data_IF_735348166401
#
_entry.id   IF_735348166401
#
_cell.length_a   1.000
_cell.length_b   1.000
_cell.length_c   1.000
_cell.angle_alpha   90.00
_cell.angle_beta   90.00
_cell.angle_gamma   90.00
#
_symmetry.space_group_name_H-M   'P 1'
#
loop_
_entity.id
_entity.type
_entity.pdbx_description
1 polymer ?
#
# COMPACT_ATOMS: atom_id res chain seq x y z
N UNK A 1 -7.94 -15.26 20.39
CA UNK A 1 -9.02 -15.27 19.32
C UNK A 1 -9.25 -14.72 18.11
N UNK A 2 -9.73 -15.10 16.82
CA UNK A 2 -9.80 -14.15 15.25
C UNK A 2 -10.74 -13.24 15.24
N UNK A 3 -10.75 -12.70 13.95
CA UNK A 3 -11.35 -11.72 13.34
C UNK A 3 -12.42 -11.98 12.66
N UNK A 4 -13.27 -13.19 13.43
CA UNK A 4 -14.32 -14.01 12.62
C UNK A 4 -15.49 -13.27 13.22
N UNK A 5 -17.12 -13.33 12.39
CA UNK A 5 -18.26 -13.87 12.30
C UNK A 5 -18.87 -13.11 11.79
N UNK A 6 -19.27 -13.07 10.66
CA UNK A 6 -20.78 -12.57 9.94
C UNK A 6 -20.77 -13.94 8.95
N UNK A 7 -21.77 -14.53 8.54
CA UNK A 7 -23.17 -15.17 9.27
C UNK A 7 -23.24 -16.82 9.39
N UNK A 8 -24.08 -16.77 10.48
CA UNK A 8 -24.61 -18.21 10.83
C UNK A 8 -26.01 -18.47 10.16
N UNK A 9 -26.42 -19.48 9.15
CA UNK A 9 -27.59 -19.38 8.33
C UNK A 9 -27.84 -20.96 9.05
N UNK A 10 -28.69 -20.99 9.95
CA UNK A 10 -29.20 -22.50 10.41
C UNK A 10 -29.72 -23.32 9.69
N UNK A 11 -29.05 -24.31 9.47
CA UNK A 11 -30.04 -25.59 8.62
C UNK A 11 -29.86 -26.43 10.06
N UNK A 12 -31.01 -26.07 10.89
CA UNK A 12 -31.33 -27.32 11.20
C UNK A 12 -33.25 -27.30 11.13
N UNK A 13 -33.46 -27.92 9.91
CA UNK A 13 -34.01 -28.53 9.63
C UNK A 13 -34.10 -30.04 8.23
N UNK A 14 -33.54 -31.04 8.92
CA UNK A 14 -34.49 -32.39 8.71
C UNK A 14 -34.49 -33.19 9.23
N UNK A 15 -35.12 -33.64 10.40
CA UNK A 15 -35.01 -34.80 11.08
C UNK A 15 -35.09 -35.92 10.43
N UNK A 16 -34.51 -36.84 10.80
CA UNK A 16 -34.20 -38.26 10.92
C UNK A 16 -33.81 -39.25 11.69
N UNK A 17 -34.52 -39.65 12.61
CA UNK A 17 -34.64 -40.46 13.37
C UNK A 17 -34.19 -42.18 13.35
N UNK A 18 -33.16 -42.59 14.17
CA UNK A 18 -33.50 -44.31 14.91
C UNK A 18 -32.12 -44.67 15.10
N UNK A 19 -32.31 -45.47 16.29
CA UNK A 19 -31.37 -45.91 17.58
C UNK A 19 -30.65 -47.29 16.79
N UNK A 20 -29.36 -47.59 17.46
CA UNK A 20 -28.37 -48.57 16.87
C UNK A 20 -28.22 -49.93 17.22
N UNK A 21 -27.68 -50.98 16.33
CA UNK A 21 -26.85 -51.84 17.04
C UNK A 21 -25.17 -52.21 16.19
N UNK A 22 -24.77 -52.40 16.92
CA UNK A 22 -23.14 -53.47 16.64
C UNK A 22 -22.52 -53.43 15.88
N UNK A 23 -21.11 -53.65 16.27
CA UNK A 23 -19.41 -53.80 15.79
C UNK A 23 -19.58 -54.74 14.27
N UNK A 24 -18.91 -54.39 13.93
CA UNK A 24 -17.59 -55.03 12.84
C UNK A 24 -17.13 -53.96 12.23
N UNK A 25 -15.74 -54.55 12.58
CA UNK A 25 -14.18 -53.76 11.78
C UNK A 25 -14.33 -53.85 10.39
N UNK A 26 -13.91 -52.68 9.47
CA UNK A 26 -13.03 -52.24 8.44
C UNK A 26 -11.82 -51.53 8.39
N UNK A 27 -10.85 -51.85 7.45
CA UNK A 27 -9.68 -51.30 7.48
C UNK A 27 -10.13 -49.62 6.65
N UNK A 28 -9.04 -48.90 6.23
CA UNK A 28 -8.89 -48.16 4.84
C UNK A 28 -9.29 -46.79 4.94
N UNK A 29 -8.61 -45.72 5.19
CA UNK A 29 -8.08 -45.28 4.18
C UNK A 29 -8.74 -44.12 3.89
N UNK A 30 -9.19 -42.78 4.51
CA UNK A 30 -9.84 -41.68 4.54
C UNK A 30 -9.23 -40.57 5.25
N UNK A 31 -7.78 -39.99 4.88
CA UNK A 31 -7.49 -39.05 5.46
C UNK A 31 -7.91 -37.74 4.94
N UNK A 32 -9.27 -37.67 5.69
CA UNK A 32 -10.18 -36.17 5.13
C UNK A 32 -8.56 -35.16 5.41
N UNK A 33 -8.01 -34.55 4.37
CA UNK A 33 -7.20 -33.37 3.98
C UNK A 33 -8.04 -32.68 4.74
N UNK A 34 -8.35 -31.90 5.89
CA UNK A 34 -8.81 -30.35 7.27
C UNK A 34 -7.43 -30.19 5.99
N UNK A 35 -8.33 -29.09 4.95
CA UNK A 35 -7.95 -27.95 4.33
C UNK A 35 -6.89 -26.71 4.97
N UNK A 36 -5.50 -27.17 5.83
CA UNK A 36 -5.70 -26.57 6.60
C UNK A 36 -4.89 -25.25 5.38
N UNK A 37 -4.93 -24.17 5.55
CA UNK A 37 -5.08 -22.72 4.62
C UNK A 37 -3.08 -22.94 5.09
N UNK A 38 -2.53 -23.53 4.44
CA UNK A 38 -0.65 -23.93 4.02
C UNK A 38 -0.27 -22.58 4.89
N UNK A 39 0.14 -21.99 5.78
CA UNK A 39 0.33 -20.61 5.62
C UNK A 39 2.32 -20.61 5.44
N UNK A 40 2.30 -20.31 4.29
CA UNK A 40 3.89 -20.92 3.53
C UNK A 40 5.15 -20.03 4.50
N UNK A 41 5.66 -20.99 4.96
CA UNK A 41 6.56 -20.73 6.18
C UNK A 41 7.46 -19.38 5.20
N UNK A 42 7.87 -18.37 5.77
CA UNK A 42 8.89 -17.42 5.48
C UNK A 42 10.73 -17.74 4.39
N UNK A 43 10.52 -16.93 3.21
CA UNK A 43 11.79 -17.41 3.09
C UNK A 43 12.85 -17.22 3.64
N UNK A 44 14.59 -17.48 4.03
CA UNK A 44 15.07 -17.14 3.97
C UNK A 44 16.16 -16.51 3.35
N UNK A 45 15.91 -16.58 2.14
CA UNK A 45 16.56 -16.00 0.72
C UNK A 45 15.11 -15.01 0.19
N UNK A 46 16.33 -13.65 -0.66
CA UNK A 46 15.11 -12.94 -1.52
C UNK A 46 15.11 -14.07 -2.60
N UNK A 47 13.76 -14.24 -3.13
CA UNK A 47 13.20 -15.08 -4.24
C UNK A 47 12.83 -14.23 -5.31
N UNK A 48 13.92 -14.62 -6.39
CA UNK A 48 13.55 -14.25 -7.91
C UNK A 48 11.69 -14.06 -8.01
N UNK A 49 10.76 -14.49 -7.74
CA UNK A 49 9.35 -14.56 -7.70
C UNK A 49 9.44 -13.30 -6.68
N UNK A 50 10.05 -13.06 -5.58
CA UNK A 50 8.85 -11.98 -4.61
C UNK A 50 9.80 -10.59 -5.11
N UNK A 51 11.09 -10.61 -5.70
CA UNK A 51 11.62 -9.79 -6.68
C UNK A 51 10.91 -8.79 -7.75
N UNK A 52 10.60 -9.88 -8.54
CA UNK A 52 9.62 -9.78 -10.00
C UNK A 52 8.10 -8.91 -8.87
N UNK A 53 7.53 -10.02 -8.12
CA UNK A 53 6.17 -8.87 -7.40
C UNK A 53 6.58 -7.99 -7.19
N UNK A 54 7.59 -7.56 -5.98
CA UNK A 54 7.97 -6.01 -5.89
C UNK A 54 7.83 -4.69 -7.13
N UNK A 55 8.64 -5.39 -7.66
CA UNK A 55 9.46 -4.65 -9.34
C UNK A 55 8.40 -4.31 -10.34
N UNK A 56 7.85 -5.76 -10.20
CA UNK A 56 6.79 -5.60 -11.93
C UNK A 56 5.47 -5.25 -11.74
N UNK A 57 4.38 -5.81 -10.88
CA UNK A 57 3.10 -5.15 -10.58
C UNK A 57 3.24 -4.17 -9.75
N UNK A 58 4.00 -4.19 -8.47
CA UNK A 58 4.03 -3.01 -7.80
C UNK A 58 5.13 -1.80 -8.27
N UNK A 59 5.89 -2.08 -9.16
CA UNK A 59 6.43 -1.29 -9.37
C UNK A 59 6.57 -0.42 -10.68
N UNK A 60 6.69 -0.88 -12.01
CA UNK A 60 6.43 -0.55 -13.22
C UNK A 60 4.85 -1.11 -13.27
N UNK A 61 4.04 -1.82 -13.20
CA UNK A 61 2.48 -1.86 -13.19
C UNK A 61 1.99 -0.70 -12.71
N UNK A 62 2.21 -0.39 -11.56
CA UNK A 62 1.90 0.96 -10.69
C UNK A 62 2.15 2.47 -11.12
N UNK A 63 3.71 2.22 -11.23
CA UNK A 63 3.93 3.54 -12.50
C UNK A 63 2.59 3.78 -14.12
N UNK A 64 2.93 2.71 -14.35
CA UNK A 64 2.14 3.04 -15.44
C UNK A 64 0.29 3.60 -15.24
N UNK A 65 0.09 2.47 -14.57
CA UNK A 65 -1.34 2.69 -13.73
C UNK A 65 -1.55 4.58 -13.84
N UNK A 66 -0.72 4.87 -12.37
CA UNK A 66 -0.83 5.68 -11.58
C UNK A 66 -0.42 7.29 -12.81
N UNK A 67 0.76 6.81 -13.36
CA UNK A 67 1.05 7.88 -14.40
C UNK A 67 -0.57 8.60 -15.27
N UNK A 68 -1.02 7.04 -16.06
CA UNK A 68 -2.25 7.45 -16.81
C UNK A 68 -3.35 7.96 -15.98
N UNK A 69 -3.37 7.79 -14.79
CA UNK A 69 -4.85 7.96 -13.76
C UNK A 69 -4.71 9.84 -13.60
N UNK A 70 -2.91 10.49 -13.74
CA UNK A 70 -2.92 11.59 -12.90
C UNK A 70 -3.05 12.44 -14.34
N UNK A 71 -2.35 11.97 -15.54
CA UNK A 71 -2.64 12.29 -16.93
C UNK A 71 -4.02 12.71 -17.08
N UNK A 72 -4.30 11.75 -17.09
CA UNK A 72 -6.43 11.70 -17.34
C UNK A 72 -6.87 12.66 -16.45
N UNK A 73 -6.76 12.77 -15.01
CA UNK A 73 -7.48 13.80 -15.03
C UNK A 73 -6.86 15.07 -14.91
N UNK A 74 -5.78 15.54 -15.01
CA UNK A 74 -5.14 16.63 -15.39
C UNK A 74 -5.47 17.36 -16.71
N UNK A 75 -5.69 15.91 -17.91
CA UNK A 75 -6.65 16.41 -19.07
C UNK A 75 -7.52 16.76 -18.84
N UNK A 76 -8.45 16.26 -18.14
CA UNK A 76 -9.77 16.83 -17.73
C UNK A 76 -9.98 18.00 -17.02
N UNK A 77 -9.09 18.69 -16.12
CA UNK A 77 -8.94 19.58 -15.58
C UNK A 77 -8.84 20.58 -16.46
N UNK A 78 -7.31 20.36 -17.35
CA UNK A 78 -6.81 21.80 -17.83
C UNK A 78 -7.38 21.64 -19.75
N UNK A 79 -8.05 20.59 -19.28
CA UNK A 79 -8.96 20.84 -20.79
C UNK A 79 -10.43 21.69 -20.63
N UNK A 80 -10.70 21.60 -19.42
CA UNK A 80 -12.03 22.10 -19.18
C UNK A 80 -11.99 24.01 -18.73
N UNK A 81 -10.99 24.43 -18.13
CA UNK A 81 -10.80 25.39 -17.44
C UNK A 81 -10.35 26.80 -18.76
N UNK A 82 -11.11 28.15 -18.36
CA UNK A 82 -10.42 29.03 -19.10
C UNK A 82 -9.66 29.58 -18.51
N UNK A 83 -8.81 28.67 -19.61
CA UNK A 83 -7.05 29.51 -19.10
C UNK A 83 -6.59 30.99 -19.64
N UNK A 84 -7.75 31.35 -20.35
CA UNK A 84 -7.61 33.03 -21.03
C UNK A 84 -8.02 34.01 -19.53
N UNK A 85 -8.71 33.48 -18.67
CA UNK A 85 -9.15 34.53 -17.78
C UNK A 85 -8.16 33.84 -16.42
N UNK A 86 -7.76 33.15 -16.06
CA UNK A 86 -6.97 31.87 -14.96
C UNK A 86 -5.89 31.18 -15.87
N UNK A 87 -4.45 31.81 -16.42
CA UNK A 87 -3.37 31.08 -16.91
C UNK A 87 -3.07 30.11 -16.20
N UNK A 88 -2.18 28.89 -16.58
CA UNK A 88 -1.39 28.13 -15.45
C UNK A 88 -0.24 28.45 -15.23
N UNK A 89 0.21 28.84 -13.59
CA UNK A 89 1.06 28.85 -13.20
C UNK A 89 1.97 28.23 -12.15
N UNK A 90 3.09 28.29 -11.77
CA UNK A 90 3.24 27.29 -10.89
C UNK A 90 3.15 27.63 -9.56
N UNK A 91 2.92 28.83 -8.96
CA UNK A 91 2.58 28.85 -7.61
C UNK A 91 1.37 29.36 -7.17
N UNK A 92 0.98 30.58 -8.27
CA UNK A 92 -0.44 31.26 -7.54
C UNK A 92 -1.35 30.50 -8.35
N UNK A 93 -2.44 30.71 -7.28
CA UNK A 93 -4.36 30.34 -7.31
C UNK A 93 -4.32 31.24 -8.68
N UNK A 94 -5.67 30.34 -9.04
CA UNK A 94 -6.48 29.06 -9.09
C UNK A 94 -5.67 27.78 -10.21
N UNK A 95 -4.95 28.38 -10.90
CA UNK A 95 -4.40 26.97 -11.76
C UNK A 95 -3.09 26.88 -11.34
N UNK A 96 -2.44 26.20 -9.84
CA UNK A 96 -1.51 26.07 -10.05
C UNK A 96 -0.75 24.48 -9.98
N UNK A 97 0.23 24.54 -10.71
CA UNK A 97 1.25 23.13 -10.75
C UNK A 97 1.84 22.68 -9.73
N UNK A 98 2.48 23.73 -8.99
CA UNK A 98 2.95 23.52 -7.27
C UNK A 98 1.54 22.81 -6.34
N UNK A 99 0.83 23.74 -6.09
CA UNK A 99 -0.05 22.99 -5.38
C UNK A 99 -0.79 21.45 -5.81
N UNK A 100 -0.94 21.79 -7.00
CA UNK A 100 -1.42 20.54 -7.78
C UNK A 100 -0.68 18.95 -7.30
N UNK A 101 0.62 19.43 -7.51
CA UNK A 101 1.83 18.20 -7.12
C UNK A 101 1.61 18.11 -5.68
N UNK A 102 1.50 18.65 -4.71
CA UNK A 102 1.04 18.63 -3.12
C UNK A 102 0.12 18.05 -2.73
N UNK A 103 -1.39 17.92 -3.89
CA UNK A 103 -2.44 17.73 -3.37
C UNK A 103 -2.18 16.35 -4.01
N UNK A 104 -1.76 15.85 -5.10
CA UNK A 104 -1.45 14.31 -5.49
C UNK A 104 -0.38 13.32 -4.64
N UNK A 105 0.84 14.47 -3.91
CA UNK A 105 1.14 13.52 -3.04
C UNK A 105 0.55 13.34 -2.04
N UNK A 106 0.22 13.97 -1.18
CA UNK A 106 -0.95 13.43 -0.33
C UNK A 106 -2.03 12.46 -0.42
N UNK A 107 -3.09 12.83 -1.80
CA UNK A 107 -3.61 11.75 -1.78
C UNK A 107 -3.23 10.99 -2.29
N UNK A 108 -2.05 10.71 -2.94
CA UNK A 108 -1.78 9.19 -4.03
C UNK A 108 -1.33 8.34 -2.51
N UNK A 109 -0.38 9.19 -2.05
CA UNK A 109 0.73 8.59 -0.66
C UNK A 109 -0.29 7.69 0.24
N UNK A 110 -1.29 8.05 0.63
CA UNK A 110 -2.41 7.74 1.66
C UNK A 110 -3.37 6.67 1.03
N UNK A 111 -3.91 6.95 -0.43
CA UNK A 111 -4.89 6.06 -0.72
C UNK A 111 -3.59 4.72 -0.89
N UNK A 112 -2.92 4.70 -1.63
CA UNK A 112 -1.63 3.48 -2.12
C UNK A 112 -1.14 3.02 -0.60
N UNK A 113 -0.85 3.67 0.36
CA UNK A 113 -0.50 2.85 1.22
C UNK A 113 -1.79 1.90 1.58
N UNK A 114 -3.51 2.34 1.76
CA UNK A 114 -4.17 1.65 1.91
C UNK A 114 -4.27 0.61 1.02
N UNK A 115 -4.15 0.94 -0.19
CA UNK A 115 -4.52 -0.12 -1.46
C UNK A 115 -3.03 -1.30 -1.42
N UNK A 116 -1.93 -1.26 -0.95
CA UNK A 116 -0.74 -1.88 -0.60
C UNK A 116 -1.25 -2.92 0.88
N UNK A 117 -1.50 -2.08 1.74
CA UNK A 117 -2.34 -3.29 2.85
C UNK A 117 -3.26 -3.87 2.14
N UNK A 118 -3.97 -4.22 1.78
CA UNK A 118 -5.29 -4.71 1.36
C UNK A 118 -4.39 -5.53 0.03
N UNK A 119 -4.06 -5.33 -0.89
CA UNK A 119 -3.33 -6.04 -2.14
C UNK A 119 -2.45 -7.02 -1.57
N UNK A 120 -1.32 -6.80 -0.78
CA UNK A 120 -0.58 -7.55 -0.03
C UNK A 120 -1.07 -8.51 0.96
N UNK A 121 -1.86 -7.98 1.58
CA UNK A 121 -2.55 -8.86 2.46
C UNK A 121 -3.61 -9.74 2.07
N UNK A 122 -3.57 -9.51 1.15
CA UNK A 122 -4.94 -10.63 0.69
C UNK A 122 -4.11 -12.00 -0.31
N UNK A 123 -2.63 -11.01 -0.91
CA UNK A 123 -1.96 -12.11 -1.92
C UNK A 123 -0.97 -12.92 -0.87
N UNK A 124 -1.04 -12.34 0.42
CA UNK A 124 -0.43 -13.44 1.35
C UNK A 124 -1.41 -14.45 2.06
N UNK A 125 -2.63 -14.10 1.82
CA UNK A 125 -3.79 -15.27 2.49
C UNK A 125 -4.16 -16.20 1.36
N UNK A 126 -3.84 -16.23 -0.37
CA UNK A 126 -4.11 -16.89 -1.11
C UNK A 126 -2.95 -17.15 -1.15
N UNK A 127 -1.53 -17.07 -1.05
CA UNK A 127 -0.59 -17.69 -0.88
C UNK A 127 0.02 -17.24 -2.47
N UNK A 128 -0.21 -16.01 -3.01
CA UNK A 128 0.52 -15.78 -4.32
C UNK A 128 1.61 -15.32 -4.03
N UNK A 129 2.20 -15.13 -2.96
CA UNK A 129 3.80 -14.60 -2.61
C UNK A 129 3.98 -15.08 -1.38
N UNK A 130 5.75 -15.36 -0.87
CA UNK A 130 5.58 -15.39 0.27
C UNK A 130 6.47 -14.40 1.23
N UNK A 131 6.13 -14.57 2.67
CA UNK A 131 6.58 -13.75 3.16
C UNK A 131 7.88 -13.49 3.10
N UNK A 132 8.94 -12.22 3.51
CA UNK A 132 10.40 -12.17 3.11
C UNK A 132 10.98 -12.28 5.02
N UNK A 133 11.17 -13.52 4.75
CA UNK A 133 11.77 -13.69 6.17
C UNK A 133 13.62 -13.33 6.39
N UNK A 134 14.36 -13.00 5.38
CA UNK A 134 15.60 -12.60 5.38
C UNK A 134 16.18 -11.65 6.11
N UNK A 135 15.38 -10.78 6.73
CA UNK A 135 15.40 -9.33 7.25
C UNK A 135 15.78 -9.32 8.54
N UNK A 136 16.15 -9.17 9.28
CA UNK A 136 16.81 -8.67 10.51
C UNK A 136 15.74 -7.85 11.15
N UNK A 137 15.20 -8.63 12.38
CA UNK A 137 14.17 -7.30 13.31
C UNK A 137 14.87 -6.46 13.66
N UNK A 138 14.26 -5.48 14.10
CA UNK A 138 14.34 -4.50 14.31
C UNK A 138 14.75 -4.33 16.28
N UNK A 139 15.80 -4.02 16.65
CA UNK A 139 15.61 -4.28 17.91
C UNK A 139 15.44 -3.08 19.20
N UNK A 140 15.43 -1.70 18.30
CA UNK A 140 15.15 -0.17 18.76
C UNK A 140 13.87 -0.18 19.22
N UNK A 141 12.81 -0.09 19.88
CA UNK A 141 11.37 0.57 20.20
C UNK A 141 10.62 1.05 19.44
N UNK A 142 11.08 2.30 19.16
CA UNK A 142 10.55 3.26 18.07
C UNK A 142 10.29 2.67 16.55
N UNK A 143 11.37 2.06 16.39
CA UNK A 143 11.69 1.11 15.00
C UNK A 143 10.60 -0.24 15.27
N UNK A 144 10.46 -0.51 16.23
CA UNK A 144 9.51 -1.69 16.35
C UNK A 144 7.95 -0.74 16.02
N UNK A 145 7.95 -0.11 16.91
CA UNK A 145 6.56 0.33 16.66
C UNK A 145 6.10 1.21 15.43
N UNK A 146 7.35 1.73 14.69
CA UNK A 146 7.16 1.96 13.24
C UNK A 146 6.92 0.69 12.28
N UNK A 147 6.96 -0.26 13.20
CA UNK A 147 7.07 -1.72 11.97
C UNK A 147 5.41 -2.46 12.01
N UNK A 148 4.82 -1.88 13.19
CA UNK A 148 3.94 -2.63 14.01
C UNK A 148 3.82 -3.92 14.69
N UNK A 149 5.14 -3.78 15.11
CA UNK A 149 5.81 -5.39 16.02
C UNK A 149 5.64 -4.83 17.69
N UNK A 150 5.28 -5.96 18.38
CA UNK A 150 5.43 -5.35 19.95
C UNK A 150 6.38 -5.32 20.71
N UNK A 151 6.52 -4.77 21.50
CA UNK A 151 7.50 -4.44 22.43
C UNK A 151 8.62 -5.87 22.86
N UNK A 152 10.23 -6.09 23.06
CA UNK A 152 10.56 -6.74 23.85
C UNK A 152 11.06 -6.70 25.41
N UNK A 153 10.97 -7.36 26.28
CA UNK A 153 10.99 -9.00 25.87
C UNK A 153 9.25 -9.42 25.78
N UNK A 154 8.67 -10.22 25.11
CA UNK A 154 7.73 -11.23 25.32
C UNK A 154 6.95 -11.89 25.95
N UNK A 155 7.12 -11.17 27.13
CA UNK A 155 6.71 -11.71 28.26
C UNK A 155 5.56 -10.89 28.70
N UNK A 156 4.91 -9.86 28.17
CA UNK A 156 3.84 -9.40 28.75
C UNK A 156 2.44 -10.01 27.76
N UNK A 157 1.27 -10.35 28.54
CA UNK A 157 0.18 -10.95 27.53
C UNK A 157 0.02 -10.00 26.23
N UNK A 158 -0.44 -10.85 25.08
CA UNK A 158 -1.24 -10.06 24.13
C UNK A 158 -1.62 -8.59 24.39
N UNK A 159 -1.15 -7.41 23.93
CA UNK A 159 -1.63 -6.13 24.53
C UNK A 159 -3.12 -5.94 23.81
N UNK A 160 -3.96 -5.57 24.52
CA UNK A 160 -5.87 -5.62 24.36
C UNK A 160 -5.72 -5.24 23.04
N UNK A 161 -6.54 -5.67 21.81
CA UNK A 161 -6.73 -5.34 20.83
C UNK A 161 -6.93 -3.57 20.75
N UNK A 162 -6.08 -3.27 19.73
CA UNK A 162 -5.87 -1.82 19.77
C UNK A 162 -7.62 -1.23 18.79
N UNK A 163 -7.61 -0.09 19.61
CA UNK A 163 -9.08 0.67 19.06
C UNK A 163 -8.89 0.90 17.96
N UNK A 164 -9.85 1.09 16.83
CA UNK A 164 -10.12 0.88 15.37
C UNK A 164 -9.12 2.19 14.81
N UNK A 165 -9.45 3.47 15.99
CA UNK A 165 -9.04 4.85 15.96
C UNK A 165 -7.59 4.44 16.35
N UNK A 166 -6.85 4.20 16.79
CA UNK A 166 -5.40 3.91 17.16
C UNK A 166 -4.43 3.12 15.87
N UNK A 167 -5.15 1.93 15.14
CA UNK A 167 -4.87 1.45 14.08
C UNK A 167 -4.84 2.44 13.34
N UNK A 168 -5.99 3.12 13.04
CA UNK A 168 -5.83 4.25 11.87
C UNK A 168 -4.70 5.19 11.95
N UNK A 169 -4.64 5.58 13.50
CA UNK A 169 -3.71 6.99 13.58
C UNK A 169 -2.48 6.51 13.50
N UNK A 170 -2.08 4.84 13.89
CA UNK A 170 -0.74 4.29 13.49
C UNK A 170 0.02 4.07 11.83
N UNK A 171 -1.47 3.76 11.13
CA UNK A 171 -1.07 3.85 9.75
C UNK A 171 -1.15 4.46 8.66
N UNK A 172 -1.84 5.82 9.48
CA UNK A 172 -1.15 7.90 9.27
C UNK A 172 -0.06 7.82 9.20
N UNK A 173 0.31 7.59 10.68
CA UNK A 173 1.60 7.83 10.58
C UNK A 173 3.03 7.43 9.95
N UNK A 174 2.64 6.14 9.01
CA UNK A 174 4.09 5.84 8.39
C UNK A 174 3.45 6.15 6.94
N UNK A 175 2.17 6.41 6.34
CA UNK A 175 1.82 6.76 5.37
C UNK A 175 2.22 9.01 5.09
N UNK A 176 2.11 9.17 6.14
CA UNK A 176 2.96 10.60 6.38
C UNK A 176 4.77 10.57 6.72
N UNK A 177 4.68 9.81 7.19
CA UNK A 177 6.37 9.66 6.70
C UNK A 177 6.53 9.38 5.49
N UNK A 178 6.48 8.06 4.97
CA UNK A 178 6.57 8.07 3.24
C UNK A 178 6.13 9.31 2.42
N UNK A 179 5.09 10.48 2.95
CA UNK A 179 4.97 11.70 2.37
C UNK A 179 5.88 12.30 2.16
N UNK A 180 6.23 12.67 3.89
CA UNK A 180 7.39 13.58 3.97
C UNK A 180 8.59 13.49 3.53
N UNK A 181 9.03 12.43 3.28
CA UNK A 181 10.35 11.80 2.18
C UNK A 181 10.15 12.01 0.96
N UNK A 182 9.14 11.94 0.43
CA UNK A 182 8.78 11.70 -1.14
C UNK A 182 8.39 13.71 -1.54
N UNK A 183 7.99 14.17 -0.53
CA UNK A 183 7.60 15.43 -0.92
C UNK A 183 8.99 16.48 -1.20
N UNK A 184 9.92 15.87 -0.25
CA UNK A 184 11.20 16.35 -0.51
C UNK A 184 11.90 16.35 -1.61
N UNK A 185 11.69 14.85 -1.70
CA UNK A 185 12.30 13.89 -3.21
C UNK A 185 11.88 14.17 -4.59
N UNK A 186 10.36 14.91 -4.23
CA UNK A 186 10.10 14.85 -5.80
C UNK A 186 9.18 15.73 -5.91
N UNK A 187 8.58 16.93 -4.86
CA UNK A 187 8.51 18.19 -5.07
C UNK A 187 9.66 19.35 -5.19
N UNK A 188 10.40 19.04 -4.61
CA UNK A 188 11.32 20.11 -4.85
C UNK A 188 12.08 20.08 -5.85
N UNK A 189 12.41 18.95 -6.77
CA UNK A 189 12.83 18.36 -7.64
C UNK A 189 11.94 19.24 -8.92
N UNK A 190 10.78 18.63 -8.81
CA UNK A 190 9.83 18.87 -9.86
C UNK A 190 9.75 20.42 -9.87
N UNK A 191 9.53 21.13 -8.76
CA UNK A 191 9.51 22.66 -8.77
C UNK A 191 10.98 23.30 -9.32
N UNK A 192 11.81 22.55 -9.28
CA UNK A 192 13.08 23.10 -10.04
C UNK A 192 13.12 22.99 -11.54
N UNK A 193 12.54 21.90 -11.92
CA UNK A 193 12.89 21.44 -13.27
C UNK A 193 11.75 22.78 -13.78
N UNK A 194 10.12 22.90 -13.27
CA UNK A 194 9.20 23.66 -13.58
C UNK A 194 9.71 25.34 -13.77
N UNK A 195 10.54 25.73 -12.88
CA UNK A 195 10.85 26.92 -12.89
C UNK A 195 11.81 27.31 -14.14
N UNK A 196 12.86 25.82 -14.24
CA UNK A 196 13.79 26.05 -15.38
C UNK A 196 12.99 26.21 -17.23
N UNK A 197 12.16 25.53 -16.61
CA UNK A 197 10.94 25.02 -18.21
C UNK A 197 9.88 26.30 -18.28
N UNK A 198 9.26 27.20 -17.81
CA UNK A 198 8.44 27.88 -17.32
C UNK A 198 8.60 29.15 -17.60
N UNK A 199 8.11 29.69 -18.33
CA UNK A 199 7.88 30.92 -19.21
C UNK A 199 7.74 32.27 -18.24
N UNK A 200 8.42 33.27 -18.17
CA UNK A 200 7.84 34.72 -17.03
C UNK A 200 7.55 35.51 -17.79
N UNK A 201 6.56 36.35 -17.90
CA UNK A 201 6.45 37.27 -18.61
C UNK A 201 7.02 38.69 -18.25
N UNK A 202 7.00 39.75 -19.37
CA UNK A 202 8.07 40.70 -18.91
C UNK A 202 6.71 41.52 -18.53
N UNK A 203 7.08 42.46 -17.34
CA UNK A 203 6.44 43.52 -16.30
C UNK A 203 6.61 42.98 -14.84
N UNK A 204 7.41 42.39 -14.51
CA UNK A 204 7.57 42.41 -13.33
C UNK A 204 6.41 41.44 -12.16
N UNK A 205 6.06 40.37 -12.84
CA UNK A 205 5.29 39.20 -12.43
C UNK A 205 6.74 38.08 -11.95
N UNK A 206 6.39 37.59 -10.57
CA UNK A 206 7.37 36.82 -10.23
C UNK A 206 7.05 34.92 -9.94
N UNK A 207 6.02 34.81 -10.95
CA UNK A 207 5.62 33.69 -11.25
C UNK A 207 5.86 32.74 -12.84
N UNK A 208 5.99 31.61 -12.93
CA UNK A 208 6.31 31.04 -14.28
C UNK A 208 4.80 30.27 -14.63
N UNK A 209 4.65 30.58 -16.30
CA UNK A 209 3.83 30.04 -16.71
C UNK A 209 3.52 29.05 -17.43
N UNK A 210 2.68 28.31 -18.18
CA UNK A 210 3.14 26.82 -18.71
C UNK A 210 1.31 27.32 -20.12
N UNK A 211 1.96 26.60 -21.04
CA UNK A 211 0.95 26.18 -21.74
C UNK A 211 0.10 25.60 -21.40
N UNK A 212 -1.18 25.85 -21.60
CA UNK A 212 -2.42 24.88 -21.70
C UNK A 212 -2.20 23.23 -21.84
N UNK A 213 -1.57 22.80 -23.16
CA UNK A 213 -1.66 21.80 -23.41
C UNK A 213 -0.67 21.09 -23.50
N UNK A 214 -0.63 19.90 -22.63
CA UNK A 214 0.56 18.44 -22.71
C UNK A 214 1.20 19.20 -21.71
N UNK A 215 1.76 20.29 -21.40
CA UNK A 215 2.42 20.69 -20.35
C UNK A 215 1.71 19.94 -18.52
N UNK A 216 0.87 20.48 -18.33
CA UNK A 216 0.30 20.17 -17.32
C UNK A 216 -0.19 18.64 -17.06
N UNK A 217 -0.75 18.18 -18.62
CA UNK A 217 -0.93 16.52 -18.29
C UNK A 217 0.49 15.65 -18.23
N UNK A 218 1.31 15.72 -18.74
CA UNK A 218 2.59 15.13 -19.04
C UNK A 218 3.56 15.53 -18.05
N UNK A 219 3.22 16.78 -16.91
CA UNK A 219 4.02 16.94 -15.73
C UNK A 219 3.53 15.88 -14.59
N UNK A 220 2.10 16.08 -14.61
CA UNK A 220 0.96 14.91 -13.42
C UNK A 220 1.43 13.84 -14.17
N UNK A 221 1.02 13.06 -15.30
CA UNK A 221 1.42 11.48 -15.77
C UNK A 221 2.85 11.43 -15.22
N UNK A 222 3.79 12.00 -15.54
CA UNK A 222 4.94 11.49 -15.07
C UNK A 222 5.49 12.13 -13.56
N UNK A 223 4.62 12.84 -12.66
CA UNK A 223 4.71 12.78 -11.33
C UNK A 223 4.18 11.61 -10.79
N UNK A 224 2.85 11.55 -11.52
CA UNK A 224 2.13 10.81 -10.49
C UNK A 224 2.68 9.00 -11.04
N UNK A 225 3.44 9.01 -11.71
CA UNK A 225 3.78 7.58 -12.29
C UNK A 225 5.02 7.19 -11.21
N UNK A 226 6.01 8.58 -11.25
CA UNK A 226 7.49 8.22 -10.71
C UNK A 226 7.06 8.10 -9.00
N UNK A 227 6.13 9.21 -8.64
CA UNK A 227 5.45 8.85 -7.00
C UNK A 227 5.57 7.23 -7.15
N UNK A 228 4.08 6.86 -7.73
CA UNK A 228 4.04 5.34 -7.76
C UNK A 228 5.42 4.18 -7.64
N UNK A 229 5.85 4.23 -8.73
CA UNK A 229 7.48 2.91 -8.93
C UNK A 229 8.03 3.48 -7.87
N UNK A 230 8.47 4.93 -7.15
CA UNK A 230 9.06 4.69 -6.09
C UNK A 230 8.54 4.31 -4.35
N UNK A 231 7.05 4.49 -4.48
CA UNK A 231 6.49 4.21 -3.04
C UNK A 231 6.04 3.07 -3.15
N UNK A 232 5.16 2.05 -4.49
CA UNK A 232 4.76 1.03 -4.00
C UNK A 232 5.53 0.00 -4.01
N UNK A 233 6.73 -0.36 -4.62
CA UNK A 233 7.46 -1.79 -4.09
C UNK A 233 7.92 -1.03 -2.69
N UNK A 234 8.54 -0.31 -1.97
CA UNK A 234 8.83 0.01 -0.46
C UNK A 234 7.45 0.15 0.16
N UNK A 235 6.04 0.10 0.04
CA UNK A 235 4.93 -0.36 0.70
C UNK A 235 4.55 -1.52 0.66
N UNK A 236 4.96 -2.20 -0.54
CA UNK A 236 4.57 -3.73 -0.79
C UNK A 236 5.63 -4.56 0.15
N UNK A 237 7.18 -4.41 0.23
CA UNK A 237 8.03 -4.16 0.77
C UNK A 237 7.91 -4.64 2.66
N UNK A 238 7.30 -3.56 2.98
CA UNK A 238 7.25 -2.84 4.34
C UNK A 238 6.38 -4.02 4.90
N UNK A 239 5.28 -4.61 3.99
CA UNK A 239 4.05 -5.48 4.39
C UNK A 239 4.33 -7.35 4.19
N UNK A 240 5.32 -7.21 3.04
CA UNK A 240 6.18 -8.83 3.28
C UNK A 240 6.92 -9.02 4.09
N UNK A 241 7.53 -8.11 4.34
CA UNK A 241 8.92 -8.27 5.59
C UNK A 241 8.00 -8.46 7.31
N UNK A 242 7.50 -7.71 7.17
CA UNK A 242 6.24 -7.43 8.63
C UNK A 242 5.23 -8.56 8.71
N UNK A 243 4.98 -9.28 7.55
CA UNK A 243 4.56 -10.63 7.91
C UNK A 243 4.88 -11.60 8.32
N UNK A 244 7.07 -11.83 7.45
CA UNK A 244 7.77 -12.75 7.56
C UNK A 244 8.24 -12.81 9.29
N UNK A 245 7.98 -11.36 10.00
CA UNK A 245 8.61 -11.44 11.29
C UNK A 245 7.90 -12.30 12.55
N UNK A 246 6.10 -11.56 11.45
CA UNK A 246 5.08 -12.34 12.17
C UNK A 246 4.83 -13.91 12.20
N UNK A 247 5.07 -14.25 11.70
CA UNK A 247 5.48 -15.84 11.30
C UNK A 247 6.47 -16.44 11.77
N UNK A 248 7.43 -15.60 12.08
CA UNK A 248 8.91 -16.20 12.84
C UNK A 248 8.79 -16.19 14.16
N UNK A 249 7.80 -15.59 14.57
CA UNK A 249 7.53 -15.62 15.86
C UNK A 249 5.92 -16.22 16.54
N UNK A 250 5.36 -16.52 15.29
CA UNK A 250 4.51 -17.61 15.55
C UNK A 250 4.80 -18.69 15.22
N UNK A 251 5.81 -18.98 14.75
CA UNK A 251 6.37 -20.52 14.22
C UNK A 251 7.63 -21.09 15.53
N UNK A 252 7.96 -20.50 15.90
CA UNK A 252 9.08 -20.33 17.67
C UNK A 252 7.87 -20.62 18.58
N UNK A 253 6.95 -21.12 18.66
CA UNK A 253 5.98 -21.52 19.50
C UNK A 253 5.90 -23.30 19.10
N UNK A 254 6.55 -23.94 18.93
CA UNK A 254 7.09 -25.79 18.79
C UNK A 254 7.79 -26.59 19.46
#
# INVERSE_FOLDING_TARGET
MPFWRVEEIDEKALVGDASPPGNAGYDTDGDVEVGTTREKEPTDRFTAHQIFYVFGPHGIGAMVLSGGINFAIAYGMYTTQDTKTHPIRLFQLPNTLAGDAVVTLVIQTLMTWFIELALVGRDLRTGGVRPIGSVREPIRPWLRSLMLLPPLPPSKPPPRPRRRGAYLADQLVRAGLIFVVTFFLLWLPAVGILTAIGERKAGGDWDWYFQRQWAPEIFKGVFGGVLALLTTPIMASFWLVREGWRLKRGGARH
#
